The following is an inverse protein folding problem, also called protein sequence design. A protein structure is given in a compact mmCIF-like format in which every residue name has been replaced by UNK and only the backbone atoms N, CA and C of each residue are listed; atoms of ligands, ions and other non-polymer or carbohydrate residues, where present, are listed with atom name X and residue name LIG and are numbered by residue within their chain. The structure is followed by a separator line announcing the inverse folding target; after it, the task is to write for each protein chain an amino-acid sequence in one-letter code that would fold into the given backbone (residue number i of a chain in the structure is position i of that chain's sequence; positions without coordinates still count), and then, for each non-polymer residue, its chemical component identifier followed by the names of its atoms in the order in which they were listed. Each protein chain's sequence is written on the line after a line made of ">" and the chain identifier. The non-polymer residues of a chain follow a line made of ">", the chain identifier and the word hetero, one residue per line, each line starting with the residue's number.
data_IF_511679211673
#
_entry.id   IF_511679211673
#
_cell.length_a   1.000
_cell.length_b   1.000
_cell.length_c   1.000
_cell.angle_alpha   90.00
_cell.angle_beta   90.00
_cell.angle_gamma   90.00
#
_symmetry.space_group_name_H-M   'P 1'
#
loop_
_entity.id
_entity.type
_entity.pdbx_description
1 polymer ?
#
# COMPACT_ATOMS: atom_id res chain seq x y z
N UNK A 1 43.17 -1.71 17.38
CA UNK A 1 44.21 -1.15 16.17
C UNK A 1 43.22 -1.88 15.22
N UNK A 2 42.71 -1.19 13.97
CA UNK A 2 41.66 -1.53 12.84
C UNK A 2 42.89 -1.71 11.77
N UNK A 3 42.64 -3.07 10.89
CA UNK A 3 43.41 -2.93 9.64
C UNK A 3 42.60 -2.12 8.80
N UNK A 4 43.72 -1.46 8.07
CA UNK A 4 43.06 -0.81 6.85
C UNK A 4 43.18 -1.62 5.02
N UNK A 5 42.02 -2.11 4.73
CA UNK A 5 43.03 -2.92 3.61
C UNK A 5 43.22 -1.75 2.94
N UNK A 6 44.60 -2.25 1.83
CA UNK A 6 45.31 -1.57 1.24
C UNK A 6 44.58 -1.82 0.02
N UNK A 7 44.12 -1.24 -1.58
CA UNK A 7 44.08 -1.31 -2.78
C UNK A 7 45.08 -1.97 -3.01
N UNK A 8 44.83 -3.00 -3.99
CA UNK A 8 45.68 -3.67 -5.00
C UNK A 8 46.60 -2.55 -5.96
N UNK A 9 48.00 -3.01 -5.91
CA UNK A 9 48.39 -1.72 -6.24
C UNK A 9 47.91 -2.12 -7.98
N UNK A 10 48.17 -1.06 -8.76
CA UNK A 10 48.06 -0.43 -10.57
C UNK A 10 48.72 -1.11 -11.23
N UNK A 11 49.79 -1.37 -10.73
CA UNK A 11 51.09 -2.20 -11.76
C UNK A 11 51.92 -2.89 -11.10
N UNK A 12 51.45 -4.24 -11.31
CA UNK A 12 52.13 -4.92 -10.78
C UNK A 12 53.59 -5.11 -11.81
N UNK A 13 54.73 -5.70 -10.84
CA UNK A 13 55.79 -5.78 -11.57
C UNK A 13 55.80 -7.16 -12.05
N UNK A 14 57.08 -7.21 -13.22
CA UNK A 14 56.92 -8.58 -13.84
C UNK A 14 57.24 -9.46 -12.74
N UNK A 15 56.93 -11.30 -12.68
CA UNK A 15 57.92 -12.06 -11.80
C UNK A 15 57.77 -12.91 -12.55
N UNK A 16 59.41 -13.34 -12.34
CA UNK A 16 60.05 -14.96 -13.00
C UNK A 16 59.24 -16.18 -12.66
N UNK A 17 58.08 -16.22 -11.81
CA UNK A 17 57.62 -17.19 -11.26
C UNK A 17 55.92 -17.68 -11.65
N UNK A 18 55.62 -18.53 -12.42
CA UNK A 18 54.30 -18.88 -13.16
C UNK A 18 53.57 -18.78 -12.62
N UNK A 19 53.61 -19.39 -11.24
CA UNK A 19 51.82 -19.24 -9.98
C UNK A 19 52.12 -18.19 -9.99
N UNK A 20 53.24 -16.72 -9.33
CA UNK A 20 52.35 -15.76 -9.33
C UNK A 20 51.93 -14.59 -10.44
N UNK A 21 52.63 -14.78 -12.15
CA UNK A 21 52.38 -14.22 -13.13
C UNK A 21 50.43 -14.67 -13.21
N UNK A 22 50.14 -15.62 -13.12
CA UNK A 22 48.64 -16.21 -13.83
C UNK A 22 47.66 -15.85 -12.54
N UNK A 23 48.50 -15.52 -11.19
CA UNK A 23 47.53 -14.78 -10.17
C UNK A 23 47.59 -13.12 -10.40
N UNK A 24 48.71 -12.83 -10.80
CA UNK A 24 48.70 -11.77 -10.82
C UNK A 24 47.32 -11.17 -12.26
N UNK A 25 47.56 -12.06 -13.28
CA UNK A 25 46.77 -12.00 -14.44
C UNK A 25 45.47 -12.23 -13.88
N UNK A 26 44.86 -13.02 -12.99
CA UNK A 26 43.71 -13.14 -12.53
C UNK A 26 43.48 -12.25 -11.33
N UNK A 27 43.83 -11.38 -10.71
CA UNK A 27 43.75 -10.23 -9.95
C UNK A 27 43.59 -8.97 -11.08
N UNK A 28 44.11 -8.64 -12.58
CA UNK A 28 44.12 -7.89 -13.09
C UNK A 28 42.61 -7.72 -13.58
N UNK A 29 42.57 -9.00 -14.46
CA UNK A 29 40.91 -9.12 -14.77
C UNK A 29 39.92 -8.93 -14.06
N UNK A 30 39.54 -9.69 -12.63
CA UNK A 30 39.20 -9.41 -11.57
C UNK A 30 38.97 -7.97 -11.46
N UNK A 31 39.89 -7.22 -11.70
CA UNK A 31 39.76 -5.37 -10.76
C UNK A 31 39.27 -4.63 -12.28
N UNK A 32 39.69 -5.30 -13.60
CA UNK A 32 39.27 -4.84 -14.99
C UNK A 32 37.69 -4.99 -14.88
N UNK A 33 37.00 -6.29 -14.70
CA UNK A 33 35.90 -6.89 -14.69
C UNK A 33 35.04 -6.11 -13.51
N UNK A 34 35.56 -5.93 -12.08
CA UNK A 34 34.74 -5.08 -10.90
C UNK A 34 34.90 -3.76 -11.53
N UNK A 35 35.69 -2.75 -12.14
CA UNK A 35 35.80 -1.53 -11.99
C UNK A 35 34.83 -1.38 -13.44
N UNK A 36 34.48 -2.10 -14.49
CA UNK A 36 33.61 -2.22 -15.04
C UNK A 36 32.07 -2.36 -14.55
N UNK A 37 31.72 -2.63 -13.91
CA UNK A 37 30.90 -3.36 -13.29
C UNK A 37 30.54 -1.47 -12.27
N UNK A 38 31.12 -1.40 -11.41
CA UNK A 38 30.98 -0.04 -11.08
C UNK A 38 30.74 1.21 -11.72
N UNK A 39 31.41 1.44 -12.68
CA UNK A 39 31.15 2.27 -13.89
C UNK A 39 29.52 2.24 -14.54
N UNK A 40 29.19 0.82 -14.81
CA UNK A 40 27.52 1.07 -15.26
C UNK A 40 26.64 0.92 -14.48
N UNK A 41 27.14 0.13 -12.59
CA UNK A 41 26.04 0.94 -11.97
C UNK A 41 25.85 2.13 -11.31
N UNK A 42 27.51 3.21 -11.54
CA UNK A 42 27.40 4.78 -11.55
C UNK A 42 26.42 5.27 -12.94
N UNK A 43 26.67 4.62 -14.17
CA UNK A 43 25.83 5.29 -15.34
C UNK A 43 24.06 4.97 -15.14
N UNK A 44 23.70 4.17 -14.86
CA UNK A 44 22.36 3.80 -13.93
C UNK A 44 21.74 4.61 -12.96
N UNK A 45 22.44 4.90 -11.69
CA UNK A 45 22.30 5.95 -10.75
C UNK A 45 22.31 7.53 -11.25
N UNK A 46 23.61 7.50 -12.59
CA UNK A 46 23.05 9.18 -12.89
C UNK A 46 22.12 9.36 -14.04
N UNK A 47 21.35 8.45 -14.36
CA UNK A 47 20.51 8.21 -15.37
C UNK A 47 19.07 8.27 -14.42
N UNK A 48 18.96 7.42 -13.29
CA UNK A 48 17.53 7.25 -12.54
C UNK A 48 17.39 8.73 -11.92
N UNK A 49 18.51 9.75 -11.59
CA UNK A 49 18.89 11.27 -11.35
C UNK A 49 18.22 11.64 -12.40
N UNK A 50 18.94 11.86 -13.37
CA UNK A 50 18.08 12.76 -14.21
C UNK A 50 16.57 12.50 -15.12
N UNK A 51 15.86 11.33 -14.38
CA UNK A 51 14.92 11.00 -14.46
C UNK A 51 13.73 12.00 -13.79
N UNK A 52 12.80 12.83 -14.05
CA UNK A 52 11.99 13.69 -14.12
C UNK A 52 10.94 13.38 -13.30
N UNK A 53 11.13 13.97 -11.54
CA UNK A 53 10.28 13.50 -10.72
C UNK A 53 8.93 14.02 -11.02
N UNK A 54 7.87 13.11 -10.65
CA UNK A 54 6.53 14.14 -10.38
C UNK A 54 6.44 14.82 -9.38
N UNK A 55 6.08 16.54 -9.70
CA UNK A 55 5.68 17.32 -9.04
C UNK A 55 4.37 17.15 -9.09
N UNK A 56 3.90 17.61 -7.47
CA UNK A 56 2.92 17.59 -6.93
C UNK A 56 2.21 18.88 -6.26
N UNK A 57 1.09 19.40 -6.24
CA UNK A 57 0.60 20.57 -5.90
C UNK A 57 -0.23 20.54 -4.88
N UNK A 58 -0.56 21.13 -3.51
CA UNK A 58 -1.04 21.50 -2.27
C UNK A 58 -2.93 20.87 -2.64
N UNK A 59 -3.18 20.04 -1.83
CA UNK A 59 -4.46 19.71 -2.23
C UNK A 59 -4.67 18.55 -3.05
N UNK A 60 -3.79 18.05 -3.70
CA UNK A 60 -3.76 17.05 -5.22
C UNK A 60 -4.23 15.84 -3.62
N UNK A 61 -4.81 14.69 -4.05
CA UNK A 61 -4.94 13.49 -3.88
C UNK A 61 -3.66 12.83 -4.31
N UNK A 62 -2.90 11.72 -3.76
CA UNK A 62 -2.33 10.77 -3.86
C UNK A 62 -2.12 9.47 -3.25
N UNK A 63 -1.54 8.46 -3.36
CA UNK A 63 -1.51 7.86 -2.89
C UNK A 63 0.04 7.49 -2.09
N UNK A 64 -0.07 6.91 -0.98
CA UNK A 64 1.42 6.76 0.15
C UNK A 64 1.43 4.91 -0.56
N UNK A 65 3.08 4.91 -0.62
CA UNK A 65 3.29 3.71 -0.75
C UNK A 65 3.72 2.79 0.49
N UNK A 66 3.07 1.80 0.90
CA UNK A 66 3.39 1.53 2.26
C UNK A 66 4.27 0.63 2.41
N UNK A 67 5.87 0.13 1.55
CA UNK A 67 7.15 -0.09 1.77
C UNK A 67 7.60 -0.08 3.32
N UNK A 68 7.68 1.04 3.48
CA UNK A 68 8.19 1.00 4.75
C UNK A 68 7.46 1.25 6.35
N UNK A 69 6.14 1.05 6.31
CA UNK A 69 5.11 1.51 6.95
C UNK A 69 5.10 0.67 7.59
N UNK A 70 4.61 0.46 9.33
CA UNK A 70 3.64 -0.94 9.66
C UNK A 70 2.35 -0.17 10.08
N UNK A 71 1.54 -0.70 9.49
CA UNK A 71 -0.12 -0.67 9.45
C UNK A 71 -0.42 -1.63 10.18
N UNK A 72 0.18 -2.37 11.08
CA UNK A 72 -0.39 -3.15 12.03
C UNK A 72 -1.14 -4.82 11.43
N UNK A 73 -0.52 -4.92 10.24
CA UNK A 73 -1.75 -6.04 9.72
C UNK A 73 -0.86 -7.51 10.03
N UNK A 74 -1.57 -8.24 10.23
CA UNK A 74 -0.72 -9.27 10.91
C UNK A 74 0.73 -10.38 9.83
N UNK A 75 0.57 -9.63 8.33
CA UNK A 75 1.24 -10.29 7.14
C UNK A 75 1.45 -9.60 6.50
N UNK A 76 2.79 -9.10 5.97
CA UNK A 76 3.43 -8.39 4.79
C UNK A 76 2.84 -8.86 3.66
N UNK A 77 2.34 -9.79 3.27
CA UNK A 77 1.71 -10.13 1.86
C UNK A 77 0.12 -10.22 1.75
N UNK A 78 -0.35 -9.64 3.34
CA UNK A 78 -1.92 -9.43 2.79
C UNK A 78 -1.83 -7.32 2.88
N UNK A 79 -0.79 -7.01 3.12
CA UNK A 79 -1.21 -5.83 3.19
C UNK A 79 -0.83 -4.99 1.97
N UNK A 80 -1.97 -4.17 1.64
CA UNK A 80 -2.04 -2.98 0.79
C UNK A 80 -0.86 -2.52 0.01
N UNK A 81 -0.17 -2.58 -0.90
CA UNK A 81 0.61 -2.23 -1.50
C UNK A 81 0.98 -0.57 -1.29
N UNK A 82 0.10 -0.08 -1.68
CA UNK A 82 -0.47 1.65 -1.70
C UNK A 82 -1.63 1.73 -0.47
N UNK A 83 -1.51 2.35 0.18
CA UNK A 83 -2.62 2.83 1.18
C UNK A 83 -2.75 4.56 0.73
N UNK A 84 -4.29 4.54 0.88
CA UNK A 84 -5.36 5.79 0.56
C UNK A 84 -5.33 6.89 -0.35
N UNK A 85 -6.31 7.08 -0.77
CA UNK A 85 -6.05 8.84 -0.99
C UNK A 85 -5.66 9.93 -0.30
N UNK A 86 -4.17 10.15 -0.20
CA UNK A 86 -4.08 11.24 1.01
C UNK A 86 -3.92 12.46 0.60
N UNK A 87 -4.68 13.47 1.01
CA UNK A 87 -4.66 14.92 0.19
C UNK A 87 -3.13 15.74 0.81
N UNK A 88 -2.16 16.56 -0.42
CA UNK A 88 -0.97 17.16 0.42
C UNK A 88 -1.46 18.31 0.67
N UNK A 89 -1.39 18.10 2.31
CA UNK A 89 -1.60 19.58 3.10
C UNK A 89 -0.63 20.69 3.00
N UNK A 90 0.75 20.20 2.52
CA UNK A 90 2.27 21.61 2.16
C UNK A 90 3.00 20.77 1.18
N UNK A 91 3.54 21.40 0.46
CA UNK A 91 5.05 21.33 0.09
C UNK A 91 6.25 22.27 0.01
N UNK A 92 6.77 21.16 0.92
CA UNK A 92 7.83 21.33 2.06
C UNK A 92 8.97 22.01 0.99
N UNK A 93 9.05 21.16 0.18
CA UNK A 93 10.17 21.42 -0.94
C UNK A 93 10.24 20.54 -2.21
N UNK A 94 11.49 20.64 -3.37
CA UNK A 94 11.09 19.94 -4.22
C UNK A 94 10.63 18.12 -4.17
N UNK A 95 11.46 17.91 -3.33
CA UNK A 95 11.46 16.30 -3.13
C UNK A 95 10.33 15.81 -1.32
N UNK A 96 9.95 16.52 -1.22
CA UNK A 96 9.29 16.63 0.24
C UNK A 96 7.68 17.02 0.13
N UNK A 97 7.24 16.63 0.64
CA UNK A 97 5.68 17.05 0.75
C UNK A 97 4.81 16.15 2.29
N UNK A 98 3.82 17.29 2.62
CA UNK A 98 3.51 17.01 4.20
C UNK A 98 2.15 16.54 3.76
N UNK A 99 1.60 15.35 4.31
CA UNK A 99 0.42 14.83 4.07
C UNK A 99 -0.77 14.53 4.94
N UNK A 100 -2.12 14.73 4.98
CA UNK A 100 -2.65 15.50 5.75
C UNK A 100 -3.69 13.38 6.08
N UNK A 101 -2.51 12.93 7.64
CA UNK A 101 -2.36 11.62 7.44
C UNK A 101 -4.11 11.78 8.82
N UNK A 102 -4.42 10.60 8.81
CA UNK A 102 -5.50 10.10 10.06
C UNK A 102 -4.78 10.46 11.47
N UNK A 103 -5.51 10.52 12.24
CA UNK A 103 -4.82 10.93 13.64
C UNK A 103 -4.62 9.50 14.18
N UNK A 104 -5.32 8.90 13.96
CA UNK A 104 -5.01 7.29 14.43
C UNK A 104 -3.39 6.90 13.73
N UNK A 105 -3.13 7.21 13.28
CA UNK A 105 -1.87 7.19 12.16
C UNK A 105 -0.71 7.27 12.96
N UNK A 106 0.10 6.52 14.31
CA UNK A 106 1.68 7.36 14.82
C UNK A 106 2.55 7.52 13.73
N UNK A 107 2.14 7.99 12.71
CA UNK A 107 3.33 8.31 11.54
C UNK A 107 3.71 9.92 11.40
N UNK A 108 4.82 10.16 11.32
CA UNK A 108 5.12 11.59 10.54
C UNK A 108 4.74 11.40 9.02
N UNK A 109 3.76 12.91 9.21
CA UNK A 109 3.63 13.00 8.04
C UNK A 109 4.03 13.54 6.35
N UNK A 110 5.30 13.74 7.25
CA UNK A 110 6.38 13.90 5.90
C UNK A 110 6.83 12.92 5.13
N UNK A 111 6.93 12.69 3.86
CA UNK A 111 7.48 12.01 2.41
C UNK A 111 8.26 12.26 1.69
N UNK A 112 8.66 11.49 1.29
CA UNK A 112 9.92 11.76 -0.08
C UNK A 112 8.77 11.36 -1.22
N UNK A 113 9.15 11.92 -2.24
CA UNK A 113 8.25 12.13 -3.80
C UNK A 113 7.99 10.59 -4.06
N UNK A 114 9.00 9.80 -4.11
CA UNK A 114 9.08 8.72 -4.20
C UNK A 114 8.39 7.34 -3.77
N UNK A 115 7.85 7.91 -2.79
CA UNK A 115 7.11 6.99 -1.84
C UNK A 115 5.57 7.68 -2.54
N UNK A 116 5.35 8.69 -2.77
CA UNK A 116 3.93 9.13 -3.41
C UNK A 116 3.78 8.32 -4.89
N UNK A 117 2.02 8.49 -4.77
CA UNK A 117 1.63 7.87 -6.97
C UNK A 117 0.34 8.92 -7.11
N UNK A 118 0.70 9.76 -8.08
CA UNK A 118 -0.96 10.35 -8.53
C UNK A 118 -1.93 9.36 -8.11
N UNK A 119 -3.14 10.55 -7.20
CA UNK A 119 -4.17 9.26 -7.36
C UNK A 119 -5.13 9.76 -9.12
N UNK A 120 -5.70 8.42 -9.57
CA UNK A 120 -6.59 8.89 -10.56
C UNK A 120 -7.59 7.94 -10.63
N UNK A 121 -8.52 8.80 -10.51
CA UNK A 121 -10.26 8.08 -10.44
C UNK A 121 -10.45 7.75 -11.81
N UNK A 122 -10.43 5.74 -12.00
CA UNK A 122 -10.62 5.51 -12.94
C UNK A 122 -12.29 4.94 -12.93
N UNK A 123 -13.50 5.17 -14.05
CA UNK A 123 -14.61 4.57 -14.31
C UNK A 123 -14.74 3.37 -14.05
N UNK A 124 -13.71 2.48 -14.00
CA UNK A 124 -14.03 1.08 -13.83
C UNK A 124 -13.76 0.78 -12.57
N UNK A 125 -13.11 1.25 -11.43
CA UNK A 125 -12.96 1.61 -10.23
C UNK A 125 -14.10 2.08 -9.54
N UNK A 126 -14.85 2.98 -9.94
CA UNK A 126 -15.98 3.84 -9.26
C UNK A 126 -15.08 5.08 -8.44
N UNK A 127 -15.84 5.81 -7.84
CA UNK A 127 -15.46 6.72 -6.74
C UNK A 127 -14.83 5.44 -5.65
N UNK A 128 -13.91 6.12 -5.07
CA UNK A 128 -13.76 5.63 -4.03
C UNK A 128 -14.35 5.52 -3.02
N UNK A 129 -14.98 4.31 -2.76
CA UNK A 129 -15.82 3.87 -1.80
C UNK A 129 -15.45 4.16 0.04
N UNK A 130 -15.89 5.72 0.34
CA UNK A 130 -15.78 5.95 1.64
C UNK A 130 -16.80 4.92 2.25
N UNK A 131 -16.23 3.83 2.52
CA UNK A 131 -16.74 2.73 3.47
C UNK A 131 -17.33 4.16 4.80
N UNK A 132 -18.36 4.50 5.37
CA UNK A 132 -18.46 5.18 6.16
C UNK A 132 -18.05 4.31 7.43
N UNK A 133 -17.01 4.95 8.49
CA UNK A 133 -17.24 4.15 9.88
C UNK A 133 -18.12 3.63 10.55
N UNK A 134 -18.17 2.47 11.16
CA UNK A 134 -19.37 1.95 11.44
C UNK A 134 -19.83 2.63 12.65
N UNK A 135 -21.58 3.39 12.88
CA UNK A 135 -22.23 3.86 14.24
C UNK A 135 -21.46 2.75 15.02
N UNK A 136 -20.78 3.57 16.45
CA UNK A 136 -20.91 2.73 17.45
C UNK A 136 -22.21 2.70 18.46
N UNK A 137 -23.08 1.55 18.66
CA UNK A 137 -23.92 1.58 19.31
C UNK A 137 -23.97 0.72 20.81
N UNK A 138 -23.75 1.19 21.98
CA UNK A 138 -23.74 0.28 22.45
C UNK A 138 -22.43 -1.10 23.01
N UNK A 139 -21.19 -0.16 22.54
CA UNK A 139 -20.10 -1.05 22.29
C UNK A 139 -19.86 -2.09 21.14
N UNK A 140 -21.32 -1.86 20.27
CA UNK A 140 -21.11 -2.72 19.54
C UNK A 140 -20.90 -1.72 17.60
N UNK A 141 -20.33 -2.37 16.54
CA UNK A 141 -20.39 -1.68 15.33
C UNK A 141 -21.62 -1.86 14.39
N UNK A 142 -22.51 -1.34 14.58
CA UNK A 142 -23.60 -1.38 14.02
C UNK A 142 -23.66 -0.63 11.88
N UNK A 143 -24.27 -1.33 11.42
CA UNK A 143 -24.29 -0.51 10.05
C UNK A 143 -25.89 -0.58 9.81
N UNK A 144 -26.23 0.78 9.01
CA UNK A 144 -27.85 1.07 8.19
C UNK A 144 -28.01 -0.23 7.43
N UNK A 145 -28.95 -0.39 7.61
CA UNK A 145 -29.33 -1.61 6.66
C UNK A 145 -30.39 -0.48 5.63
N UNK A 146 -30.57 -0.66 4.24
CA UNK A 146 -30.98 -0.12 3.62
C UNK A 146 -31.92 -1.07 3.15
N UNK A 147 -31.55 -2.37 2.56
CA UNK A 147 -32.82 -3.21 2.43
C UNK A 147 -32.74 -4.48 2.32
N UNK A 148 -33.78 -5.23 2.80
CA UNK A 148 -33.40 -6.91 2.74
C UNK A 148 -34.01 -7.40 1.38
N UNK A 149 -32.76 -8.04 0.59
CA UNK A 149 -32.81 -8.26 -1.24
C UNK A 149 -33.53 -10.18 -1.45
N UNK A 150 -33.39 -10.67 0.05
CA UNK A 150 -33.40 -12.05 -0.09
C UNK A 150 -33.95 -13.04 1.24
N UNK A 151 -34.08 -14.05 1.28
CA UNK A 151 -34.29 -14.54 2.28
C UNK A 151 -34.18 -16.23 1.66
N UNK A 152 -33.89 -17.35 2.39
CA UNK A 152 -33.43 -18.78 2.48
C UNK A 152 -34.88 -19.91 3.13
N UNK A 153 -35.15 -20.47 2.33
CA UNK A 153 -36.46 -21.01 2.14
C UNK A 153 -36.48 -22.37 3.80
N UNK A 154 -35.84 -22.84 3.94
CA UNK A 154 -35.45 -23.75 5.10
C UNK A 154 -33.97 -23.88 5.71
N UNK A 155 -33.43 -24.33 6.69
CA UNK A 155 -33.13 -25.57 7.23
C UNK A 155 -33.26 -25.61 8.79
N UNK A 156 -33.14 -23.94 9.12
CA UNK A 156 -33.39 -24.70 11.11
C UNK A 156 -34.06 -22.28 11.68
N UNK A 157 -33.61 -21.29 10.49
CA UNK A 157 -33.82 -20.30 10.90
C UNK A 157 -33.95 -19.56 10.17
N UNK A 158 -35.01 -18.66 9.70
CA UNK A 158 -35.46 -18.04 8.54
C UNK A 158 -34.06 -16.53 8.72
N UNK A 159 -33.20 -16.96 7.66
CA UNK A 159 -31.72 -15.63 7.53
C UNK A 159 -32.62 -14.92 6.36
N UNK A 160 -32.25 -14.06 6.50
CA UNK A 160 -32.13 -12.76 5.51
C UNK A 160 -31.17 -12.05 4.91
N UNK A 161 -31.15 -11.32 3.32
CA UNK A 161 -29.88 -10.97 3.02
C UNK A 161 -30.36 -9.36 2.93
N UNK A 162 -29.46 -9.00 3.95
CA UNK A 162 -29.33 -7.43 4.29
C UNK A 162 -28.01 -6.82 3.03
N UNK A 163 -28.78 -6.14 2.32
CA UNK A 163 -27.68 -4.66 1.93
C UNK A 163 -27.92 -3.40 3.02
N UNK A 164 -27.04 -3.14 3.23
CA UNK A 164 -26.37 -2.27 3.52
C UNK A 164 -26.17 -0.63 3.47
N UNK A 165 -26.52 0.21 3.74
CA UNK A 165 -26.83 1.53 3.22
C UNK A 165 -25.35 2.16 3.13
N UNK A 166 -25.17 2.38 1.93
CA UNK A 166 -23.81 3.11 1.45
C UNK A 166 -22.39 2.14 1.16
N UNK A 167 -23.27 0.92 1.40
CA UNK A 167 -22.14 -0.25 1.22
C UNK A 167 -22.69 -1.21 -0.32
N UNK A 168 -21.30 -1.79 -1.03
CA UNK A 168 -22.06 -2.37 -2.30
C UNK A 168 -22.13 -3.74 -1.61
N UNK A 169 -23.00 -4.51 -2.94
CA UNK A 169 -23.71 -5.68 -3.00
C UNK A 169 -22.57 -6.64 -2.32
N UNK A 170 -21.31 -6.49 -2.64
CA UNK A 170 -19.99 -7.73 -2.03
C UNK A 170 -20.02 -7.60 -0.35
N UNK A 171 -20.40 -6.50 0.11
CA UNK A 171 -20.79 -6.47 1.66
C UNK A 171 -21.89 -7.06 2.17
N UNK A 172 -22.94 -7.40 1.37
CA UNK A 172 -24.37 -8.53 1.61
C UNK A 172 -23.54 -9.56 2.41
N UNK A 173 -24.53 -9.53 3.80
CA UNK A 173 -24.90 -10.47 5.38
C UNK A 173 -25.68 -11.14 4.99
N UNK A 174 -25.81 -12.67 5.52
CA UNK A 174 -26.96 -13.60 5.94
C UNK A 174 -27.56 -13.47 7.80
N UNK A 175 -28.23 -11.95 7.82
CA UNK A 175 -28.72 -12.36 9.51
C UNK A 175 -29.74 -12.81 9.42
N UNK A 176 -29.69 -12.99 10.77
CA UNK A 176 -30.83 -13.75 11.94
C UNK A 176 -32.05 -12.64 11.97
N UNK A 177 -33.41 -12.83 12.15
CA UNK A 177 -34.35 -12.39 12.78
C UNK A 177 -34.12 -11.38 13.98
N UNK A 178 -33.41 -12.21 15.21
CA UNK A 178 -32.78 -11.56 16.55
C UNK A 178 -31.91 -10.25 15.98
N UNK A 179 -30.90 -10.02 14.84
CA UNK A 179 -29.98 -9.34 14.56
C UNK A 179 -30.40 -8.16 13.86
N UNK A 180 -32.14 -8.22 13.52
CA UNK A 180 -32.24 -7.22 12.83
C UNK A 180 -33.22 -6.59 13.45
N UNK A 181 -33.07 -5.96 15.02
CA UNK A 181 -34.01 -5.58 16.56
C UNK A 181 -33.87 -4.12 15.67
N UNK A 182 -32.54 -3.43 15.40
CA UNK A 182 -32.78 -1.99 15.01
C UNK A 182 -33.38 -1.43 13.53
N UNK A 183 -33.49 -2.66 12.78
CA UNK A 183 -34.19 -2.79 11.53
C UNK A 183 -35.36 -3.47 11.42
N UNK A 184 -36.41 -3.41 12.51
CA UNK A 184 -37.71 -4.14 12.46
C UNK A 184 -38.73 -3.49 11.62
N UNK A 185 -38.38 -2.15 11.20
CA UNK A 185 -39.30 -1.62 9.88
C UNK A 185 -39.20 -2.33 8.61
N UNK A 186 -38.13 -2.61 8.22
CA UNK A 186 -37.76 -2.72 6.77
C UNK A 186 -37.84 -4.38 6.66
N UNK A 187 -37.83 -5.23 8.08
CA UNK A 187 -38.12 -6.63 7.82
C UNK A 187 -39.89 -6.81 7.61
N UNK A 188 -40.42 -5.80 8.33
CA UNK A 188 -42.31 -5.76 8.11
C UNK A 188 -42.66 -5.61 6.91
N UNK A 189 -41.80 -4.77 5.95
CA UNK A 189 -41.98 -3.99 5.20
C UNK A 189 -41.38 -5.47 3.92
N UNK A 190 -40.68 -5.35 4.05
CA UNK A 190 -39.88 -7.07 3.24
C UNK A 190 -41.45 -8.16 3.26
N UNK A 191 -41.49 -8.67 4.33
CA UNK A 191 -42.55 -9.44 4.63
C UNK A 191 -43.83 -9.23 4.65
N UNK A 192 -44.37 -8.23 4.19
CA UNK A 192 -45.80 -7.85 4.04
C UNK A 192 -45.77 -7.88 2.15
N UNK A 193 -44.41 -7.41 1.76
CA UNK A 193 -44.24 -7.68 0.32
C UNK A 193 -44.01 -9.13 -0.26
N UNK A 194 -43.25 -10.20 0.29
CA UNK A 194 -42.93 -11.29 0.08
C UNK A 194 -43.77 -12.25 0.87
N UNK A 195 -45.16 -11.83 0.99
CA UNK A 195 -46.27 -12.88 1.70
C UNK A 195 -45.95 -14.05 2.58
N UNK A 196 -44.58 -13.72 3.41
CA UNK A 196 -43.96 -14.77 4.32
C UNK A 196 -44.58 -14.81 5.71
#
# INVERSE_FOLDING_TARGET
>A
MGYHPRPLPTIFERTDVPSVEKRLMELKRLREETSAMIEVARRQVIEQRKKKRDTFEKGQKVWLEGKNLDFGYPTKKLLPKREGPFEIEEVMGPVTYRLKLLRQWRIHPVFHVRLLSPYKETEEHGANYLEPPPDIVEGHEEFKIKAIIGHKPRKDLKKFLVFWKEYDSSHNEWKKKGELEHAMELYLEYIIQNKL
#
